data_IF_329152962121
#
_entry.id   IF_329152962121
#
_cell.length_a   1.000
_cell.length_b   1.000
_cell.length_c   1.000
_cell.angle_alpha   90.00
_cell.angle_beta   90.00
_cell.angle_gamma   90.00
#
_symmetry.space_group_name_H-M   'P 1'
#
loop_
_entity.id
_entity.type
_entity.pdbx_description
1 polymer ?
#
# COMPACT_ATOMS: atom_id res chain seq x y z
N UNK A 1 18.90 -27.33 6.97
CA UNK A 1 18.55 -27.23 5.74
C UNK A 1 16.66 -28.05 5.69
N UNK A 2 16.82 -29.76 5.92
CA UNK A 2 16.65 -30.65 5.61
C UNK A 2 15.23 -30.16 6.72
N UNK A 3 15.20 -30.17 8.40
CA UNK A 3 14.29 -29.92 9.14
C UNK A 3 13.40 -28.69 9.07
N UNK A 4 13.80 -27.55 8.33
CA UNK A 4 13.09 -26.67 7.97
C UNK A 4 11.95 -27.23 6.96
N UNK A 5 12.12 -27.48 5.92
CA UNK A 5 11.74 -27.89 4.36
C UNK A 5 10.55 -28.88 5.01
N UNK A 6 10.43 -29.40 6.41
CA UNK A 6 9.35 -30.41 6.80
C UNK A 6 8.63 -29.52 7.45
N UNK A 7 8.37 -28.49 8.32
CA UNK A 7 7.89 -27.35 8.77
C UNK A 7 7.11 -26.52 8.23
N UNK A 8 7.48 -25.96 6.79
CA UNK A 8 7.03 -25.63 5.66
C UNK A 8 5.71 -26.25 5.00
N UNK A 9 6.33 -27.60 5.06
CA UNK A 9 5.34 -28.48 4.19
C UNK A 9 4.09 -28.80 5.42
N UNK A 10 3.61 -27.99 6.65
CA UNK A 10 3.10 -29.01 7.14
C UNK A 10 2.57 -28.11 7.81
N UNK A 11 2.37 -26.99 7.11
CA UNK A 11 1.15 -25.35 7.04
C UNK A 11 1.65 -24.99 8.55
N UNK A 12 1.92 -25.12 9.27
CA UNK A 12 1.88 -24.44 11.19
C UNK A 12 2.41 -23.12 11.15
N UNK A 13 1.87 -22.08 11.84
CA UNK A 13 2.24 -20.85 11.74
C UNK A 13 3.93 -20.60 12.53
N UNK A 14 4.14 -21.51 13.27
CA UNK A 14 5.43 -21.44 13.67
C UNK A 14 6.22 -21.92 12.74
N UNK A 15 6.26 -23.17 11.91
CA UNK A 15 6.68 -23.14 10.96
C UNK A 15 7.05 -22.42 9.44
N UNK A 16 5.89 -21.60 9.48
CA UNK A 16 6.27 -20.52 8.34
C UNK A 16 6.81 -19.40 9.00
N UNK A 17 6.61 -18.98 10.12
CA UNK A 17 7.58 -18.55 10.86
C UNK A 17 9.77 -18.13 11.11
N UNK A 18 9.41 -19.39 11.29
CA UNK A 18 10.49 -19.72 11.41
C UNK A 18 11.29 -19.42 10.05
N UNK A 19 10.57 -20.50 8.90
CA UNK A 19 11.15 -20.13 7.72
C UNK A 19 11.85 -18.86 6.69
N UNK A 20 10.37 -17.84 7.25
CA UNK A 20 10.40 -16.75 7.10
C UNK A 20 12.29 -16.01 7.68
N UNK A 21 12.12 -16.09 9.20
CA UNK A 21 13.10 -15.36 9.46
C UNK A 21 14.82 -16.13 8.54
N UNK A 22 14.22 -17.35 8.42
CA UNK A 22 15.33 -18.12 7.67
C UNK A 22 15.50 -17.12 6.19
N UNK A 23 14.82 -17.24 5.68
CA UNK A 23 14.76 -16.45 4.44
C UNK A 23 15.53 -15.06 4.56
N UNK A 24 15.12 -13.87 5.35
CA UNK A 24 15.40 -12.67 5.84
C UNK A 24 16.88 -12.96 6.20
N UNK A 25 17.65 -13.87 7.02
CA UNK A 25 18.82 -13.78 7.48
C UNK A 25 19.66 -14.00 6.22
N UNK A 26 18.95 -14.72 5.10
CA UNK A 26 20.01 -14.72 4.01
C UNK A 26 19.92 -13.47 3.00
N UNK A 27 19.91 -12.44 3.46
CA UNK A 27 19.59 -11.39 2.84
C UNK A 27 20.56 -10.15 2.87
N UNK A 28 21.94 -10.39 2.50
CA UNK A 28 22.99 -9.27 2.86
C UNK A 28 23.11 -8.20 3.00
N UNK A 29 22.00 -7.73 2.26
CA UNK A 29 21.99 -6.17 2.61
C UNK A 29 21.03 -5.61 4.00
N UNK A 30 20.53 -6.62 4.48
CA UNK A 30 19.83 -6.14 5.85
C UNK A 30 20.55 -6.60 6.94
N UNK A 31 21.84 -6.77 7.28
CA UNK A 31 22.69 -7.03 8.01
C UNK A 31 23.21 -5.63 8.28
N UNK A 32 22.87 -5.32 9.77
CA UNK A 32 23.64 -4.22 10.54
C UNK A 32 24.44 -4.47 11.20
N UNK A 33 25.64 -3.72 11.20
CA UNK A 33 26.73 -4.10 12.49
C UNK A 33 26.39 -3.22 13.46
N UNK A 34 26.33 -4.05 14.62
CA UNK A 34 25.85 -3.34 16.07
C UNK A 34 27.24 -2.51 16.31
N UNK A 35 27.20 -1.05 16.35
CA UNK A 35 28.11 -0.40 17.16
C UNK A 35 27.18 0.46 18.29
N UNK A 36 27.68 0.00 19.19
CA UNK A 36 27.25 0.49 20.76
C UNK A 36 27.78 2.16 20.95
N UNK A 37 25.99 2.76 21.12
CA UNK A 37 26.76 4.21 21.29
C UNK A 37 25.23 4.85 22.08
N UNK A 38 25.03 5.43 23.00
CA UNK A 38 24.44 5.91 24.22
C UNK A 38 24.24 7.30 23.45
N UNK A 39 23.27 7.72 23.81
CA UNK A 39 22.48 8.73 24.09
C UNK A 39 21.60 8.93 24.04
N UNK A 40 20.22 9.73 24.81
CA UNK A 40 19.15 9.40 25.21
C UNK A 40 18.85 10.97 24.49
N UNK A 41 17.56 10.74 23.50
CA UNK A 41 16.50 12.04 23.22
C UNK A 41 15.60 11.17 22.41
N UNK A 42 14.20 11.55 23.28
CA UNK A 42 12.86 10.70 23.09
C UNK A 42 12.02 12.25 22.36
N UNK A 43 12.68 11.90 20.79
CA UNK A 43 11.61 12.49 19.55
C UNK A 43 11.03 11.76 18.76
N UNK A 44 9.51 10.95 18.82
CA UNK A 44 9.49 10.47 17.25
C UNK A 44 9.60 9.24 16.76
N UNK A 45 8.81 7.93 17.46
CA UNK A 45 9.61 6.80 17.33
C UNK A 45 9.54 6.30 15.73
N UNK A 46 10.41 6.96 14.76
CA UNK A 46 10.65 6.72 13.42
C UNK A 46 12.22 6.00 13.47
N UNK A 47 12.52 4.68 14.08
CA UNK A 47 13.63 4.31 14.09
C UNK A 47 14.20 4.36 13.06
N UNK A 48 15.45 5.05 13.17
CA UNK A 48 16.45 5.18 12.79
C UNK A 48 16.98 4.43 11.60
N UNK A 49 16.53 4.39 10.43
CA UNK A 49 17.13 3.38 9.12
C UNK A 49 18.02 5.04 8.25
N UNK A 50 18.35 5.39 9.19
CA UNK A 50 19.41 6.79 8.52
C UNK A 50 20.55 5.92 8.22
N UNK A 51 20.96 6.53 6.64
CA UNK A 51 22.63 5.91 6.24
C UNK A 51 22.18 5.53 4.99
N UNK A 52 21.22 5.39 4.34
CA UNK A 52 20.99 5.31 2.66
C UNK A 52 20.57 6.82 2.25
N UNK A 53 21.83 7.36 1.79
CA UNK A 53 21.39 8.61 1.12
C UNK A 53 20.61 8.34 0.08
N UNK A 54 19.45 9.13 -0.39
CA UNK A 54 18.49 9.11 -1.23
C UNK A 54 18.67 9.58 -2.89
N UNK A 55 20.46 9.85 -2.99
CA UNK A 55 21.49 10.75 -3.95
C UNK A 55 21.88 9.24 -4.31
N UNK A 56 21.92 8.33 -3.81
CA UNK A 56 22.30 6.75 -4.78
C UNK A 56 21.31 6.62 -6.02
N UNK A 57 21.46 7.04 -6.95
CA UNK A 57 21.32 6.84 -8.14
C UNK A 57 21.50 5.38 -8.13
N UNK A 58 20.31 4.12 -8.22
CA UNK A 58 20.58 2.67 -8.38
C UNK A 58 21.70 2.69 -9.79
N UNK A 59 22.52 1.55 -9.39
CA UNK A 59 22.49 1.36 -10.99
C UNK A 59 22.32 0.58 -11.67
N UNK A 60 22.20 0.79 -13.07
CA UNK A 60 21.11 0.64 -14.36
C UNK A 60 20.31 -0.49 -14.13
N UNK A 61 19.74 -1.05 -13.53
CA UNK A 61 18.76 -1.79 -13.45
C UNK A 61 18.45 -2.74 -14.66
N UNK A 62 19.17 -3.16 -15.41
CA UNK A 62 18.48 -3.41 -16.93
C UNK A 62 19.65 -4.72 -17.00
N UNK A 63 18.89 -5.67 -17.38
CA UNK A 63 19.14 -7.33 -17.89
C UNK A 63 20.18 -6.75 -18.74
N UNK A 64 20.91 -7.59 -18.62
CA UNK A 64 22.05 -7.42 -20.12
C UNK A 64 21.81 -8.51 -21.27
N UNK A 65 22.47 -8.50 -22.04
CA UNK A 65 22.37 -9.29 -23.21
C UNK A 65 21.39 -10.84 -22.70
N UNK A 66 20.29 -11.64 -23.67
CA UNK A 66 20.03 -12.49 -23.22
C UNK A 66 21.59 -13.68 -23.29
N UNK A 67 21.19 -14.39 -22.22
CA UNK A 67 22.57 -15.46 -22.47
C UNK A 67 22.12 -16.57 -23.58
N UNK A 68 23.39 -17.48 -24.28
CA UNK A 68 22.91 -18.50 -24.86
C UNK A 68 22.44 -19.48 -24.35
N UNK A 69 21.84 -20.97 -24.38
CA UNK A 69 21.90 -21.91 -24.25
C UNK A 69 20.52 -21.94 -23.12
N UNK A 70 19.77 -20.95 -22.89
CA UNK A 70 18.49 -20.78 -21.42
C UNK A 70 17.62 -21.72 -22.00
N UNK A 71 16.67 -22.05 -20.92
CA UNK A 71 15.59 -22.88 -21.36
C UNK A 71 14.59 -22.15 -21.58
N UNK A 72 13.76 -22.50 -22.34
CA UNK A 72 12.52 -21.81 -22.47
C UNK A 72 11.87 -20.94 -21.03
N UNK A 73 11.82 -22.23 -20.08
CA UNK A 73 11.13 -21.51 -18.68
C UNK A 73 11.84 -20.05 -18.15
N UNK A 74 13.58 -20.17 -18.46
CA UNK A 74 14.54 -19.57 -17.90
C UNK A 74 14.39 -18.22 -18.48
N UNK A 75 14.26 -17.89 -19.51
CA UNK A 75 14.08 -16.59 -21.22
C UNK A 75 12.16 -15.99 -20.33
N UNK A 76 11.32 -17.18 -20.03
CA UNK A 76 10.35 -16.54 -19.69
C UNK A 76 10.62 -15.60 -18.08
N UNK A 77 11.07 -16.31 -17.04
CA UNK A 77 11.49 -16.44 -15.93
C UNK A 77 11.88 -14.81 -16.04
N UNK A 78 13.23 -14.42 -16.66
CA UNK A 78 14.11 -13.51 -16.87
C UNK A 78 12.87 -12.31 -18.03
N UNK A 79 12.00 -12.56 -18.56
CA UNK A 79 11.18 -11.43 -18.99
C UNK A 79 10.36 -10.94 -17.71
N UNK A 80 9.68 -12.37 -17.35
CA UNK A 80 8.80 -11.38 -15.58
C UNK A 80 9.67 -10.56 -14.77
N UNK A 81 10.95 -10.81 -14.67
CA UNK A 81 12.06 -10.33 -13.97
C UNK A 81 11.98 -8.57 -14.60
N UNK A 82 12.09 -8.40 -16.15
CA UNK A 82 12.29 -7.66 -16.36
C UNK A 82 10.97 -6.36 -16.04
N UNK A 83 9.94 -7.27 -16.14
CA UNK A 83 8.58 -6.77 -15.76
C UNK A 83 8.68 -5.89 -14.42
N UNK A 84 9.09 -6.93 -13.46
CA UNK A 84 9.32 -6.62 -12.27
C UNK A 84 9.82 -4.90 -12.07
N UNK A 85 10.91 -5.36 -12.43
CA UNK A 85 12.21 -4.13 -12.63
C UNK A 85 11.61 -2.82 -13.36
N UNK A 86 10.75 -3.37 -14.29
CA UNK A 86 10.36 -2.02 -15.45
C UNK A 86 9.43 -1.41 -14.78
N UNK A 87 8.42 -2.19 -13.94
CA UNK A 87 7.19 -1.18 -13.04
C UNK A 87 7.76 -0.83 -12.17
N UNK A 88 8.52 -1.03 -10.86
CA UNK A 88 8.80 -0.97 -9.75
C UNK A 88 9.70 0.56 -9.91
N UNK A 89 11.00 0.86 -11.49
CA UNK A 89 11.31 1.89 -11.98
C UNK A 89 9.94 2.95 -12.16
N UNK A 90 8.94 2.57 -12.51
CA UNK A 90 8.18 3.28 -13.19
C UNK A 90 7.09 4.01 -11.87
N UNK A 91 6.99 2.63 -10.68
CA UNK A 91 6.53 3.63 -9.64
C UNK A 91 7.27 4.20 -8.93
N UNK A 92 8.11 4.23 -8.77
CA UNK A 92 8.96 4.94 -7.92
C UNK A 92 9.48 6.12 -8.37
N UNK A 93 9.25 6.23 -9.87
CA UNK A 93 9.49 7.60 -10.43
C UNK A 93 8.06 8.35 -10.52
N UNK A 94 7.12 7.58 -10.25
CA UNK A 94 5.60 7.99 -10.22
C UNK A 94 5.59 8.65 -8.81
N UNK A 95 5.97 8.00 -7.70
CA UNK A 95 6.15 8.57 -6.47
C UNK A 95 6.90 9.73 -6.34
N UNK A 96 8.33 9.41 -6.96
CA UNK A 96 8.98 10.84 -7.03
C UNK A 96 7.90 12.22 -7.81
N UNK A 97 8.16 11.73 -8.60
CA UNK A 97 6.76 12.79 -9.40
C UNK A 97 5.67 13.54 -8.44
N UNK A 98 5.25 12.75 -7.69
CA UNK A 98 3.90 13.40 -6.15
C UNK A 98 4.37 14.26 -5.57
N UNK A 99 5.66 13.64 -5.19
CA UNK A 99 6.56 15.00 -4.43
C UNK A 99 7.02 15.99 -4.84
N UNK A 100 7.72 16.18 -6.32
CA UNK A 100 8.55 17.17 -6.94
C UNK A 100 7.65 18.05 -7.79
N UNK A 101 6.59 17.75 -8.56
CA UNK A 101 5.76 18.40 -8.93
C UNK A 101 4.48 18.60 -8.39
N UNK A 102 4.15 18.26 -7.54
CA UNK A 102 2.96 18.75 -6.64
C UNK A 102 3.14 19.04 -5.10
N UNK A 103 3.56 18.10 -4.49
CA UNK A 103 3.95 18.56 -2.60
C UNK A 103 4.62 19.06 -2.62
N UNK A 104 5.96 19.55 -3.40
CA UNK A 104 6.85 20.20 -2.61
C UNK A 104 6.40 22.00 -3.65
N UNK A 105 5.74 21.91 -4.66
CA UNK A 105 5.46 23.25 -5.43
C UNK A 105 4.20 24.13 -4.11
N UNK A 106 3.32 23.07 -4.15
CA UNK A 106 2.16 22.95 -3.33
C UNK A 106 2.64 23.89 -1.86
N UNK A 107 3.81 23.48 -1.42
CA UNK A 107 4.35 24.03 0.06
C UNK A 107 5.14 25.22 -0.01
N UNK A 108 5.45 25.29 -1.02
CA UNK A 108 6.75 26.28 -1.43
C UNK A 108 6.12 27.80 -1.84
N UNK A 109 4.62 27.98 -2.75
CA UNK A 109 4.35 28.87 -3.69
C UNK A 109 3.30 29.48 -2.95
N UNK A 110 3.70 30.76 -3.03
CA UNK A 110 3.40 32.28 -2.61
C UNK A 110 2.61 32.48 -3.50
N UNK A 111 1.43 33.49 -3.76
CA UNK A 111 -0.04 32.75 -2.80
C UNK A 111 0.19 31.37 -2.32
N UNK A 112 -0.14 30.76 -1.65
CA UNK A 112 -0.65 29.73 -1.14
C UNK A 112 -1.81 28.54 -1.78
N UNK A 113 -1.74 27.74 -2.74
CA UNK A 113 -2.82 27.68 -3.51
C UNK A 113 -3.67 26.18 -2.31
N UNK A 114 -3.01 26.24 -1.34
CA UNK A 114 -3.35 24.79 -0.70
C UNK A 114 -2.89 25.12 1.02
N UNK A 115 -3.96 25.34 1.91
CA UNK A 115 -2.80 25.60 3.34
C UNK A 115 -2.15 24.37 3.81
N UNK A 116 -0.68 24.79 4.44
CA UNK A 116 0.59 23.38 4.55
C UNK A 116 -0.86 22.39 5.41
N UNK A 117 -1.25 22.93 6.08
CA UNK A 117 -2.18 21.40 6.92
C UNK A 117 -2.49 20.76 5.75
N UNK A 118 -3.36 21.38 4.84
CA UNK A 118 -4.10 20.39 3.82
C UNK A 118 -3.07 19.91 2.84
N UNK A 119 -1.96 20.20 2.21
CA UNK A 119 -0.64 19.68 1.79
C UNK A 119 -0.35 18.50 2.41
N UNK A 120 -0.25 18.92 3.94
CA UNK A 120 0.68 17.52 4.73
C UNK A 120 -0.58 16.24 4.72
N UNK A 121 -1.68 16.89 4.82
CA UNK A 121 -2.75 15.60 4.92
C UNK A 121 -2.99 15.19 3.70
N UNK A 122 -3.18 15.70 2.30
CA UNK A 122 -3.07 15.37 1.04
C UNK A 122 -1.71 14.08 0.84
N UNK A 123 -0.69 14.37 0.42
CA UNK A 123 0.62 13.92 0.65
C UNK A 123 0.96 12.96 1.87
N UNK A 124 -0.06 12.91 3.00
CA UNK A 124 0.74 12.08 3.93
C UNK A 124 1.09 10.70 3.48
N UNK A 125 2.29 10.20 4.34
CA UNK A 125 2.93 8.76 4.02
C UNK A 125 3.43 8.64 2.61
N UNK A 126 3.21 9.29 1.61
CA UNK A 126 3.95 9.19 0.30
C UNK A 126 5.41 9.22 0.40
N UNK A 127 5.75 9.69 1.21
CA UNK A 127 7.56 9.94 1.19
C UNK A 127 7.63 8.57 1.99
N UNK A 128 7.25 8.34 2.83
CA UNK A 128 7.69 6.93 3.50
C UNK A 128 7.72 5.63 2.51
N UNK A 129 6.45 5.21 1.91
CA UNK A 129 6.13 4.27 0.83
C UNK A 129 7.34 4.93 -0.13
N UNK A 130 7.61 5.83 -0.91
CA UNK A 130 8.76 5.72 -1.81
C UNK A 130 10.06 4.95 -1.36
N UNK A 131 10.67 5.91 0.16
CA UNK A 131 11.62 5.29 0.63
C UNK A 131 11.28 3.41 0.70
N UNK A 132 10.28 2.97 1.38
CA UNK A 132 10.24 1.55 0.58
C UNK A 132 10.80 0.94 -0.23
N UNK A 133 10.33 1.66 -1.11
CA UNK A 133 10.53 1.09 -2.85
C UNK A 133 11.81 1.69 -3.12
N UNK A 134 12.33 2.37 -2.78
CA UNK A 134 13.75 2.41 -2.82
C UNK A 134 14.38 1.61 -2.79
N UNK A 135 14.18 1.47 -1.43
CA UNK A 135 15.36 0.94 -1.05
C UNK A 135 14.98 -0.88 -1.65
N UNK A 136 13.50 -1.29 -1.65
CA UNK A 136 13.48 -2.43 -2.65
C UNK A 136 14.27 -2.20 -4.17
N UNK A 137 14.48 -1.47 -5.14
CA UNK A 137 14.87 -1.32 -6.46
C UNK A 137 15.94 -1.20 -6.18
N UNK A 138 17.07 -0.64 -5.33
CA UNK A 138 18.26 -1.18 -5.22
C UNK A 138 18.75 -2.61 -4.37
N UNK A 139 17.96 -2.73 -4.01
CA UNK A 139 18.16 -4.65 -3.34
C UNK A 139 17.99 -4.98 -4.87
N UNK A 140 17.12 -5.30 -5.64
CA UNK A 140 16.24 -5.40 -6.75
C UNK A 140 17.64 -5.25 -8.19
N UNK A 141 18.20 -4.04 -8.04
CA UNK A 141 19.09 -3.89 -9.19
C UNK A 141 20.53 -4.82 -8.99
N UNK A 142 20.37 -4.93 -7.70
CA UNK A 142 21.59 -5.66 -7.14
C UNK A 142 21.52 -7.25 -7.75
N UNK A 143 19.96 -7.74 -7.49
CA UNK A 143 19.91 -9.00 -8.05
C UNK A 143 19.67 -8.91 -9.38
N UNK A 144 19.54 -8.00 -9.93
CA UNK A 144 19.51 -8.25 -11.77
C UNK A 144 20.71 -8.04 -12.08
N UNK A 145 21.80 -8.12 -11.74
CA UNK A 145 23.29 -7.68 -12.17
C UNK A 145 23.80 -9.75 -11.60
N UNK A 146 23.33 -10.22 -10.35
CA UNK A 146 23.48 -11.35 -10.49
C UNK A 146 22.50 -12.55 -11.16
N UNK A 147 21.45 -12.26 -11.44
CA UNK A 147 20.78 -12.97 -11.91
C UNK A 147 20.19 -14.26 -12.78
N UNK A 148 21.64 -14.00 -13.86
CA UNK A 148 22.06 -15.49 -14.75
C UNK A 148 22.62 -16.57 -13.87
N UNK A 149 23.34 -16.14 -12.39
CA UNK A 149 23.75 -17.27 -11.36
C UNK A 149 22.92 -17.72 -10.37
N UNK A 150 21.96 -16.47 -10.14
CA UNK A 150 21.32 -16.61 -8.71
C UNK A 150 19.73 -17.54 -9.45
N UNK A 151 18.86 -16.95 -9.95
CA UNK A 151 17.71 -16.74 -10.81
C UNK A 151 16.64 -16.63 -9.58
N UNK A 152 17.05 -16.19 -8.32
CA UNK A 152 16.09 -15.52 -7.40
C UNK A 152 15.19 -14.48 -6.87
N UNK A 153 14.44 -14.15 -6.66
CA UNK A 153 13.63 -12.93 -6.73
C UNK A 153 13.09 -13.03 -4.88
N UNK A 154 12.50 -14.01 -4.99
CA UNK A 154 11.11 -14.04 -3.45
C UNK A 154 11.58 -13.66 -2.68
N UNK A 155 13.27 -13.79 -2.17
CA UNK A 155 13.88 -13.28 -0.51
C UNK A 155 13.84 -11.82 -0.21
N UNK A 156 13.47 -11.21 -1.60
CA UNK A 156 13.83 -9.61 -1.87
C UNK A 156 12.57 -9.21 -1.10
N UNK A 157 11.51 -9.98 -2.22
CA UNK A 157 10.18 -9.35 -1.60
C UNK A 157 9.26 -9.66 -0.34
N UNK A 158 10.06 -11.17 0.69
CA UNK A 158 9.77 -11.20 1.64
C UNK A 158 10.55 -10.51 2.62
N UNK A 159 12.07 -10.04 2.31
CA UNK A 159 12.95 -8.97 2.88
C UNK A 159 12.23 -7.22 3.00
N UNK A 160 11.58 -7.17 2.04
CA UNK A 160 11.16 -5.74 1.74
C UNK A 160 9.33 -5.27 2.38
N UNK A 161 8.61 -6.60 2.08
CA UNK A 161 7.39 -5.84 2.12
C UNK A 161 7.00 -6.78 3.74
N UNK A 162 7.27 -7.76 3.99
CA UNK A 162 6.98 -8.40 5.29
C UNK A 162 6.87 -7.58 6.58
N UNK A 163 7.84 -6.54 6.79
CA UNK A 163 7.32 -5.80 7.62
C UNK A 163 6.26 -5.13 8.88
N UNK A 164 6.37 -5.47 9.63
CA UNK A 164 4.87 -4.39 10.31
C UNK A 164 4.64 -2.85 9.88
N UNK A 165 6.00 -2.19 9.74
CA UNK A 165 5.64 -0.61 9.12
C UNK A 165 5.21 -0.54 7.74
N UNK A 166 5.71 -1.33 6.64
CA UNK A 166 5.15 -1.36 5.88
C UNK A 166 3.35 -1.26 5.63
N UNK A 167 2.75 -2.47 6.52
CA UNK A 167 1.75 -2.56 6.59
C UNK A 167 0.98 -0.69 7.17
N UNK A 168 1.75 -0.59 8.78
CA UNK A 168 0.93 0.60 8.80
C UNK A 168 1.05 1.65 8.13
N UNK A 169 1.98 1.87 7.18
CA UNK A 169 2.50 3.22 6.37
C UNK A 169 1.43 3.04 5.26
N UNK A 170 1.25 2.13 5.11
CA UNK A 170 -0.09 2.10 3.78
C UNK A 170 -1.29 1.81 4.26
N UNK A 171 -1.79 1.34 5.19
CA UNK A 171 -2.90 1.54 5.70
C UNK A 171 -3.54 3.18 6.16
N UNK A 172 -2.11 3.62 6.82
CA UNK A 172 -2.40 5.39 6.83
C UNK A 172 -2.82 6.58 5.54
N UNK A 173 -1.71 5.19 4.45
CA UNK A 173 -2.05 6.02 3.19
C UNK A 173 -3.49 5.80 2.33
N UNK A 174 -3.97 4.33 2.64
CA UNK A 174 -5.41 3.87 1.94
C UNK A 174 -6.72 4.14 2.70
N UNK A 175 -6.61 4.79 4.35
CA UNK A 175 -7.20 5.18 5.11
C UNK A 175 -7.44 6.64 5.13
N UNK A 176 -6.59 7.33 4.38
CA UNK A 176 -6.37 9.09 3.89
C UNK A 176 -7.09 9.13 2.73
N UNK A 177 -6.33 8.69 2.21
CA UNK A 177 -6.98 8.43 -0.02
C UNK A 177 -8.07 9.10 0.17
N UNK A 178 -9.24 8.54 0.35
CA UNK A 178 -10.19 9.24 0.18
C UNK A 178 -10.86 10.69 0.37
N UNK A 179 -10.22 10.99 1.68
CA UNK A 179 -10.12 12.45 2.02
C UNK A 179 -9.12 12.93 1.25
N UNK A 180 -8.12 12.71 0.92
CA UNK A 180 -7.12 13.65 0.28
C UNK A 180 -7.74 13.58 -0.93
N UNK A 181 -8.53 12.55 -1.68
CA UNK A 181 -9.38 13.05 -3.05
C UNK A 181 -10.38 14.05 -2.61
N UNK A 182 -10.72 14.15 -1.54
CA UNK A 182 -12.13 14.75 -1.18
C UNK A 182 -11.66 16.38 -1.44
N UNK A 183 -10.44 16.80 -0.93
CA UNK A 183 -9.63 18.00 -0.17
C UNK A 183 -9.14 18.34 -1.99
N UNK A 184 -8.54 17.58 -2.31
CA UNK A 184 -8.21 18.05 -3.81
C UNK A 184 -9.39 18.32 -4.56
N UNK A 185 -10.89 17.75 -4.50
CA UNK A 185 -11.77 18.01 -5.43
C UNK A 185 -12.66 19.32 -5.09
N UNK A 186 -12.85 19.66 -3.81
CA UNK A 186 -13.32 20.94 -3.29
C UNK A 186 -12.42 21.82 -3.63
N UNK A 187 -10.68 21.85 -3.36
CA UNK A 187 -10.17 23.03 -4.10
C UNK A 187 -10.37 23.17 -5.31
N UNK A 188 -10.53 22.21 -6.37
CA UNK A 188 -10.81 22.55 -7.74
C UNK A 188 -11.69 23.03 -8.08
N UNK A 189 -12.65 22.94 -7.33
CA UNK A 189 -14.37 23.58 -7.30
C UNK A 189 -14.12 24.90 -7.10
N UNK A 190 -13.16 25.13 -5.54
CA UNK A 190 -13.59 26.68 -5.27
C UNK A 190 -12.19 27.87 -5.15
N UNK A 191 -11.33 27.14 -6.20
CA UNK A 191 -10.11 27.50 -6.36
C UNK A 191 -9.34 27.76 -7.91
N UNK A 192 -9.92 28.60 -8.69
CA UNK A 192 -9.11 28.60 -10.01
C UNK A 192 -7.75 28.32 -10.29
N UNK A 193 -7.29 29.07 -9.26
CA UNK A 193 -5.61 29.27 -9.79
C UNK A 193 -4.86 27.28 -9.45
N UNK A 194 -5.95 26.55 -8.18
CA UNK A 194 -5.38 25.13 -8.09
C UNK A 194 -5.64 24.37 -9.30
N UNK A 195 -6.88 24.59 -9.82
CA UNK A 195 -7.46 24.02 -10.89
C UNK A 195 -6.19 24.19 -12.12
N UNK A 196 -6.23 25.29 -12.33
CA UNK A 196 -4.83 25.71 -13.34
C UNK A 196 -3.30 25.29 -13.09
N UNK A 197 -3.53 25.32 -11.51
CA UNK A 197 -2.21 24.25 -11.54
C UNK A 197 -1.97 23.11 -11.82
N UNK A 198 -3.01 22.37 -10.90
CA UNK A 198 -2.96 20.77 -11.85
C UNK A 198 -2.91 20.19 -13.26
N UNK A 199 -3.36 21.11 -13.82
CA UNK A 199 -3.57 21.01 -15.21
C UNK A 199 -2.38 21.55 -16.09
N UNK A 200 -1.78 22.45 -15.46
CA UNK A 200 -0.27 22.82 -15.93
C UNK A 200 1.41 21.54 -15.68
N UNK A 201 0.47 21.11 -14.81
CA UNK A 201 1.81 20.32 -14.39
C UNK A 201 1.25 18.75 -15.08
N UNK A 202 0.18 18.54 -15.02
CA UNK A 202 0.04 17.20 -16.03
C UNK A 202 0.43 17.55 -17.58
N UNK A 203 -0.06 18.49 -17.85
CA UNK A 203 0.47 19.03 -19.28
C UNK A 203 2.10 18.82 -19.52
N UNK A 204 2.63 19.30 -18.55
CA UNK A 204 4.36 19.12 -18.66
C UNK A 204 4.72 18.03 -18.38
N UNK A 205 3.97 17.02 -18.08
CA UNK A 205 4.20 15.51 -17.55
C UNK A 205 4.19 14.75 -19.15
N UNK A 206 5.24 13.46 -19.04
CA UNK A 206 5.61 13.09 -20.45
C UNK A 206 4.06 12.41 -20.88
N UNK A 207 3.55 11.89 -19.41
CA UNK A 207 2.74 10.61 -19.83
C UNK A 207 1.23 11.30 -19.22
N UNK A 208 1.13 12.65 -19.12
CA UNK A 208 -0.05 12.79 -19.13
C UNK A 208 -1.19 12.52 -18.16
N UNK A 209 -0.33 12.00 -16.96
CA UNK A 209 -1.26 10.92 -15.75
C UNK A 209 -1.63 12.19 -14.93
N UNK A 210 -2.97 12.35 -14.73
CA UNK A 210 -3.15 13.20 -13.48
C UNK A 210 -2.90 12.75 -12.14
N UNK A 211 -2.67 14.03 -10.63
CA UNK A 211 -2.11 13.36 -9.72
C UNK A 211 -3.25 12.49 -9.29
N UNK A 212 -4.44 12.18 -9.38
CA UNK A 212 -5.55 11.31 -9.08
C UNK A 212 -4.73 10.06 -9.39
N UNK A 213 -4.20 9.98 -10.86
CA UNK A 213 -3.86 8.85 -11.62
C UNK A 213 -2.66 8.37 -10.70
N UNK A 214 -1.44 9.35 -10.31
CA UNK A 214 -0.35 9.11 -9.62
C UNK A 214 -0.82 8.80 -8.52
N UNK A 215 -1.75 9.27 -7.44
CA UNK A 215 -2.01 8.95 -6.04
C UNK A 215 -2.90 7.14 -5.72
N UNK A 216 -3.55 7.02 -6.97
CA UNK A 216 -4.07 6.16 -6.95
C UNK A 216 -2.99 4.55 -7.03
N UNK A 217 -1.80 4.57 -7.54
CA UNK A 217 -0.68 3.34 -7.56
C UNK A 217 -0.86 3.21 -6.61
N UNK A 218 0.05 3.64 -5.13
CA UNK A 218 0.37 2.83 -4.26
C UNK A 218 -0.81 1.87 -3.64
N UNK A 219 -2.40 2.01 -3.89
CA UNK A 219 -3.12 0.99 -3.69
C UNK A 219 -3.54 -0.31 -4.50
N UNK A 220 -2.93 0.00 -5.93
CA UNK A 220 -2.74 -0.74 -6.89
C UNK A 220 -1.52 -1.75 -6.85
N UNK A 221 -0.43 -1.49 -6.44
CA UNK A 221 0.61 -1.38 -6.06
C UNK A 221 1.22 -3.42 -5.73
N UNK A 222 0.50 -3.67 -4.55
CA UNK A 222 0.60 -5.35 -4.18
C UNK A 222 -0.39 -5.78 -5.11
N UNK A 223 -1.51 -5.57 -5.72
CA UNK A 223 -2.46 -6.61 -6.64
C UNK A 223 -1.51 -6.99 -7.79
N UNK A 224 -0.88 -5.62 -8.24
CA UNK A 224 0.36 -5.85 -9.40
C UNK A 224 1.16 -6.91 -8.98
N UNK A 225 2.12 -6.79 -7.92
CA UNK A 225 3.12 -7.74 -7.39
C UNK A 225 2.86 -9.11 -7.38
N UNK A 226 1.24 -9.52 -6.65
CA UNK A 226 0.88 -10.64 -6.43
C UNK A 226 1.09 -11.41 -7.98
N UNK A 227 -0.08 -10.83 -8.47
CA UNK A 227 0.22 -11.11 -10.44
C UNK A 227 1.64 -11.30 -10.98
N UNK A 228 2.29 -10.86 -10.71
CA UNK A 228 4.35 -11.36 -11.62
C UNK A 228 4.87 -12.33 -10.58
N UNK A 229 4.47 -12.55 -9.71
CA UNK A 229 5.03 -13.62 -8.56
C UNK A 229 4.17 -14.45 -8.47
N UNK A 230 3.12 -14.77 -9.40
CA UNK A 230 2.70 -15.93 -9.67
C UNK A 230 2.70 -16.34 -10.98
N UNK A 231 3.13 -15.67 -11.91
CA UNK A 231 3.56 -15.61 -12.79
C UNK A 231 5.29 -16.56 -12.60
N UNK A 232 5.74 -15.74 -12.36
CA UNK A 232 7.05 -15.93 -11.71
C UNK A 232 7.31 -17.97 -11.25
N UNK A 233 6.80 -17.62 -9.77
CA UNK A 233 6.24 -18.91 -9.44
C UNK A 233 5.94 -20.07 -10.46
N UNK A 234 4.53 -19.77 -11.47
CA UNK A 234 3.81 -20.64 -12.19
C UNK A 234 5.30 -21.29 -13.12
N UNK A 235 6.28 -20.64 -13.69
CA UNK A 235 7.41 -20.60 -14.54
C UNK A 235 8.90 -21.09 -13.76
N UNK A 236 8.47 -21.42 -12.08
CA UNK A 236 9.89 -21.96 -11.30
C UNK A 236 9.62 -23.42 -11.02
N UNK A 237 10.33 -23.98 -11.44
CA UNK A 237 10.38 -26.62 -11.73
C UNK A 237 10.48 -26.13 -10.08
N UNK A 238 9.97 -27.53 -9.66
CA UNK A 238 9.79 -28.24 -8.43
C UNK A 238 11.12 -28.40 -8.04
N UNK A 239 11.57 -27.92 -7.09
CA UNK A 239 12.63 -28.24 -6.50
C UNK A 239 14.13 -27.15 -6.25
N UNK A 240 13.92 -25.94 -7.48
CA UNK A 240 14.38 -24.53 -7.74
C UNK A 240 14.20 -23.74 -6.69
N UNK A 241 15.36 -23.89 -5.82
CA UNK A 241 15.80 -23.32 -4.94
C UNK A 241 14.81 -21.23 -4.73
N UNK A 242 14.38 -20.82 -5.44
CA UNK A 242 13.62 -19.54 -5.26
C UNK A 242 12.31 -19.71 -5.10
N UNK A 243 12.22 -21.50 -5.30
CA UNK A 243 10.41 -21.78 -5.44
C UNK A 243 9.85 -21.72 -3.85
N UNK A 244 10.22 -21.74 -2.73
CA UNK A 244 9.98 -21.40 -1.19
C UNK A 244 9.73 -20.07 -0.86
N UNK A 245 10.48 -19.41 -1.43
CA UNK A 245 10.98 -17.91 -1.26
C UNK A 245 9.83 -17.31 -1.89
N UNK A 246 9.47 -17.81 -3.30
CA UNK A 246 8.35 -16.88 -3.70
C UNK A 246 7.12 -17.29 -3.40
N UNK A 247 7.01 -18.58 -2.94
CA UNK A 247 5.66 -19.16 -2.23
C UNK A 247 5.06 -18.29 -1.23
N UNK A 248 6.34 -17.68 -0.08
CA UNK A 248 6.28 -17.59 0.75
C UNK A 248 6.37 -15.84 0.51
N UNK A 249 6.85 -15.09 -0.24
CA UNK A 249 6.42 -13.54 -0.86
C UNK A 249 4.97 -13.55 -1.49
N UNK A 250 3.97 -14.17 -1.91
CA UNK A 250 2.95 -14.32 -2.28
C UNK A 250 2.22 -14.17 -1.04
N UNK A 251 2.47 -15.12 -0.32
CA UNK A 251 1.23 -15.62 0.98
C UNK A 251 1.71 -14.55 1.66
N UNK A 252 2.28 -13.51 2.24
CA UNK A 252 2.83 -12.17 2.85
C UNK A 252 2.54 -11.49 1.77
N UNK A 253 2.39 -10.81 0.67
CA UNK A 253 1.30 -10.02 -0.31
C UNK A 253 0.21 -9.95 -0.19
N UNK A 254 -0.32 -11.10 -0.55
CA UNK A 254 -1.64 -11.26 -0.28
C UNK A 254 -1.93 -11.11 1.17
N UNK A 255 -1.72 -11.24 2.25
CA UNK A 255 -1.80 -11.34 3.57
C UNK A 255 -1.89 -9.58 3.45
N UNK A 256 -0.66 -9.02 3.15
CA UNK A 256 -0.92 -7.86 3.17
C UNK A 256 -1.87 -6.64 2.60
N UNK A 257 -2.49 -7.14 1.07
CA UNK A 257 -3.52 -6.68 0.99
C UNK A 257 -4.77 -7.06 1.51
N UNK A 258 -4.96 -8.01 1.96
CA UNK A 258 -6.00 -8.56 2.86
C UNK A 258 -6.46 -7.46 4.07
N UNK A 259 -5.07 -7.71 5.16
CA UNK A 259 -5.02 -6.55 5.56
C UNK A 259 -5.87 -4.94 5.53
N UNK A 260 -4.73 -4.60 4.55
CA UNK A 260 -4.80 -3.00 4.07
C UNK A 260 -6.71 -3.05 4.08
N UNK A 261 -7.24 -4.59 3.04
CA UNK A 261 -8.74 -3.97 2.75
C UNK A 261 -9.65 -4.09 3.88
N UNK A 262 -9.24 -4.71 4.99
CA UNK A 262 -9.66 -5.11 6.45
C UNK A 262 -9.80 -3.70 7.06
N UNK A 263 -8.85 -3.33 7.28
CA UNK A 263 -8.20 -2.27 8.10
C UNK A 263 -8.88 -0.74 7.26
N UNK A 264 -8.94 -0.85 6.02
CA UNK A 264 -9.99 0.37 5.33
C UNK A 264 -11.34 0.13 5.24
N UNK A 265 -11.98 -1.32 5.65
CA UNK A 265 -13.36 -0.97 6.03
C UNK A 265 -14.27 -0.91 7.18
N UNK A 266 -13.48 -1.52 8.40
CA UNK A 266 -13.19 -0.87 9.63
C UNK A 266 -13.12 0.58 9.85
N UNK A 267 -11.85 1.46 9.09
CA UNK A 267 -12.12 2.90 8.94
C UNK A 267 -13.13 3.09 8.73
N UNK A 268 -14.00 3.15 7.12
CA UNK A 268 -14.69 3.37 6.84
C UNK A 268 -15.93 3.11 7.54
N UNK A 269 -16.31 2.00 8.14
CA UNK A 269 -17.05 1.51 9.28
C UNK A 269 -17.42 2.65 10.29
N UNK A 270 -16.20 3.01 10.74
CA UNK A 270 -15.56 3.72 11.94
C UNK A 270 -16.16 5.37 11.80
N UNK A 271 -15.73 5.93 10.43
CA UNK A 271 -16.48 7.15 10.04
C UNK A 271 -17.84 7.33 9.78
N UNK A 272 -18.97 5.96 9.35
CA UNK A 272 -19.92 5.83 9.31
C UNK A 272 -20.49 6.21 10.69
N UNK A 273 -20.47 5.92 11.37
CA UNK A 273 -20.59 5.52 13.14
C UNK A 273 -20.39 6.83 13.79
N UNK A 274 -19.57 7.46 13.33
CA UNK A 274 -19.15 8.78 13.67
C UNK A 274 -19.98 9.85 13.27
N UNK A 275 -20.30 9.75 11.89
CA UNK A 275 -21.60 10.49 11.05
C UNK A 275 -22.73 10.25 11.67
N UNK A 276 -23.16 9.42 12.30
CA UNK A 276 -24.34 9.07 12.36
C UNK A 276 -24.50 9.51 13.52
N UNK A 277 -23.45 10.11 14.57
CA UNK A 277 -23.39 10.07 15.96
C UNK A 277 -23.58 11.71 15.72
N UNK A 278 -23.26 12.45 15.07
CA UNK A 278 -23.46 14.22 14.58
C UNK A 278 -24.61 14.29 14.22
N UNK A 279 -25.28 13.35 13.44
CA UNK A 279 -26.57 14.09 13.10
C UNK A 279 -27.70 12.94 13.98
N UNK A 280 -27.52 12.54 15.31
CA UNK A 280 -28.61 12.13 16.29
C UNK A 280 -28.46 13.19 17.27
N UNK A 281 -29.65 13.31 17.99
CA UNK A 281 -30.05 14.32 19.33
C UNK A 281 -29.11 13.92 20.28
N UNK A 282 -27.70 14.65 20.87
CA UNK A 282 -27.48 14.19 21.86
C UNK A 282 -28.35 13.14 23.50
N UNK A 283 -29.34 13.79 23.33
CA UNK A 283 -30.03 13.14 24.04
C UNK A 283 -30.80 11.57 24.28
N UNK A 284 -30.39 11.08 23.28
CA UNK A 284 -30.76 9.83 22.75
C UNK A 284 -30.19 8.50 23.44
N UNK A 285 -31.18 7.68 24.10
CA UNK A 285 -30.32 6.34 24.40
C UNK A 285 -28.93 5.96 23.50
N UNK A 286 -29.61 6.06 22.09
CA UNK A 286 -29.06 5.26 20.67
C UNK A 286 -26.91 6.48 20.75
N UNK A 287 -27.07 7.59 21.13
CA UNK A 287 -26.08 8.55 21.02
C UNK A 287 -25.22 7.84 22.05
N UNK A 288 -25.44 7.46 23.84
CA UNK A 288 -24.94 7.03 24.52
C UNK A 288 -24.20 5.83 24.03
N UNK A 289 -25.28 4.40 23.36
CA UNK A 289 -24.59 3.29 23.10
C UNK A 289 -23.47 3.60 21.72
N UNK A 290 -23.92 4.23 20.71
CA UNK A 290 -23.38 4.53 19.75
C UNK A 290 -21.58 5.07 20.02
N UNK A 291 -21.40 6.31 21.30
CA UNK A 291 -20.46 6.45 21.80
C UNK A 291 -19.36 5.94 22.46
N UNK A 292 -20.12 4.70 23.04
CA UNK A 292 -19.27 3.44 23.95
C UNK A 292 -18.14 2.68 22.66
N UNK A 293 -18.14 3.12 21.58
CA UNK A 293 -17.00 1.96 20.36
C UNK A 293 -17.47 0.82 20.68
N UNK A 294 -18.27 0.01 21.75
CA UNK A 294 -18.70 -1.13 21.20
C UNK A 294 -19.15 -1.52 20.03
N UNK A 295 -19.52 -0.86 19.43
CA UNK A 295 -20.61 -1.15 18.18
C UNK A 295 -19.62 -1.29 17.07
N UNK A 296 -20.05 -2.40 15.80
CA UNK A 296 -19.43 -2.66 14.36
C UNK A 296 -20.58 -2.55 13.62
N UNK A 297 -20.52 -1.27 13.13
CA UNK A 297 -21.49 -0.92 11.83
C UNK A 297 -21.15 -2.83 10.74
N UNK A 298 -22.08 -3.25 10.52
CA UNK A 298 -22.47 -4.26 9.89
C UNK A 298 -22.72 -4.44 8.35
N UNK A 299 -23.79 -2.77 8.02
CA UNK A 299 -24.77 -2.82 6.78
C UNK A 299 -24.89 -1.56 7.37
N UNK A 300 -25.36 -0.58 6.09
CA UNK A 300 -25.85 0.20 6.18
C UNK A 300 -26.58 0.26 4.87
N UNK A 301 -27.92 0.41 4.66
CA UNK A 301 -28.71 0.43 3.29
C UNK A 301 -29.96 1.66 3.77
N UNK A 302 -29.84 2.14 2.28
CA UNK A 302 -30.91 2.79 2.22
C UNK A 302 -32.29 2.19 1.25
N UNK A 303 -33.88 2.25 2.44
CA UNK A 303 -34.54 1.14 1.91
C UNK A 303 -35.76 2.56 2.40
N UNK A 304 -36.83 2.16 1.32
CA UNK A 304 -38.27 2.94 1.13
C UNK A 304 -39.67 1.89 2.03
N UNK A 305 -39.62 2.72 3.22
CA UNK A 305 -40.59 2.37 4.08
C UNK A 305 -41.54 2.95 3.24
N UNK A 306 -42.74 1.63 3.07
CA UNK A 306 -43.82 1.96 2.54
C UNK A 306 -45.03 1.15 3.37
N UNK A 307 -45.86 2.22 3.91
CA UNK A 307 -47.05 1.96 4.54
C UNK A 307 -48.38 1.53 3.79
N UNK A 308 -48.86 0.64 4.18
CA UNK A 308 -50.11 0.60 3.65
C UNK A 308 -51.46 0.43 4.34
N UNK A 309 -52.45 1.18 4.14
CA UNK A 309 -54.23 1.07 4.50
C UNK A 309 -54.38 -0.14 4.56
N UNK A 310 -55.31 -0.49 5.76
CA UNK A 310 -56.43 -1.79 5.80
C UNK A 310 -57.21 -1.93 4.18
N UNK A 311 -56.96 -1.32 3.25
CA UNK A 311 -57.66 -1.74 1.98
C UNK A 311 -56.71 -1.92 0.93
N UNK A 312 -55.56 -2.09 1.25
CA UNK A 312 -54.07 -2.35 0.54
C UNK A 312 -53.65 -0.71 0.37
N UNK A 313 -54.17 -0.11 -0.38
CA UNK A 313 -53.83 1.45 -0.52
C UNK A 313 -52.40 2.09 -0.22
N UNK A 314 -51.34 2.46 -0.94
CA UNK A 314 -50.22 3.03 -0.09
C UNK A 314 -50.77 4.22 0.53
N UNK A 315 -50.36 4.45 1.49
CA UNK A 315 -50.69 5.55 2.69
C UNK A 315 -49.60 6.78 3.01
N UNK A 316 -48.24 6.11 2.44
CA UNK A 316 -47.03 6.62 2.84
C UNK A 316 -46.10 5.90 2.60
N UNK A 317 -44.69 6.88 1.57
CA UNK A 317 -43.53 6.20 1.43
C UNK A 317 -42.59 7.12 1.80
N UNK A 318 -41.77 6.81 2.28
CA UNK A 318 -39.98 7.57 3.03
C UNK A 318 -38.66 6.53 2.61
N UNK A 319 -37.91 7.28 2.30
CA UNK A 319 -36.63 6.13 2.67
C UNK A 319 -36.19 6.91 3.90
N UNK A 320 -35.69 5.89 4.22
CA UNK A 320 -35.07 5.54 5.40
C UNK A 320 -33.61 4.70 5.23
N UNK A 321 -32.54 5.06 6.12
CA UNK A 321 -31.53 4.31 6.23
C UNK A 321 -31.25 3.85 7.14
N UNK A 322 -31.26 2.27 7.52
CA UNK A 322 -31.17 1.24 7.97
C UNK A 322 -29.78 1.26 8.52
N UNK A 323 -29.28 1.44 9.77
CA UNK A 323 -27.74 0.76 10.56
C UNK A 323 -27.89 -0.23 10.87
N UNK A 324 -27.59 -1.61 10.34
CA UNK A 324 -27.43 -3.08 11.06
C UNK A 324 -25.80 -2.86 11.77
N UNK A 325 -26.06 -2.97 13.37
CA UNK A 325 -24.91 -2.84 13.83
C UNK A 325 -24.98 -4.63 14.29
N UNK A 326 -23.50 -4.68 15.02
CA UNK A 326 -23.57 -6.42 15.72
C UNK A 326 -24.24 -6.48 16.93
N UNK A 327 -25.06 -5.77 17.30
CA UNK A 327 -26.14 -6.19 18.70
C UNK A 327 -27.35 -5.11 18.70
N UNK A 328 -27.56 -4.25 17.15
CA UNK A 328 -28.42 -3.74 17.13
C UNK A 328 -29.01 -3.50 15.67
N UNK A 329 -30.37 -3.42 15.21
CA UNK A 329 -31.19 -3.03 13.89
C UNK A 329 -31.39 -1.62 14.33
#
# INVERSE_FOLDING_TARGET
MTQLMKAARSGTKDGLEKTRIAVMRKVTFLQRKETTGDSEEEESGFFEVIGLDLDLKPPPSELGPMPEGLSAQQVLRRHILASIVQSERSYVESLQRVLQDYRNPLMDMEPKLLSTRKCQMVFSRVKEILHCHSVFQIALSSRVAEWDVSEKVGDLFVASFSKSIVLDVYSEYVNNFTNAMTVIKKACLTKPAFLDFLRKKQAASPDRVTLYGLMVKPIQRFPQFILLLQDMLKNTPCGHPDRLSLQLALTELETLAEKLNEQKRVADQMAEIQQLCKSISDRSSLYKSLSSGQHQLLLCETLTEMVYGDKGQLLKSKERRLFLMNDVL
#
